data_IF_467419314114
#
_entry.id   IF_467419314114
#
_cell.length_a   1.000
_cell.length_b   1.000
_cell.length_c   1.000
_cell.angle_alpha   90.00
_cell.angle_beta   90.00
_cell.angle_gamma   90.00
#
_symmetry.space_group_name_H-M   'P 1'
#
loop_
_entity.id
_entity.type
_entity.pdbx_description
1 polymer ?
#
# COMPACT_ATOMS: atom_id res chain seq x y z
N UNK A 1 -2.12 -35.31 -39.49
CA UNK A 1 -3.50 -34.66 -38.36
C UNK A 1 -2.65 -35.38 -36.35
N UNK A 2 -1.92 -36.19 -36.39
CA UNK A 2 -1.77 -36.54 -35.32
C UNK A 2 -0.43 -35.78 -34.81
N UNK A 3 0.63 -35.45 -35.96
CA UNK A 3 1.61 -34.53 -35.28
C UNK A 3 1.58 -32.89 -34.95
N UNK A 4 0.25 -32.45 -35.87
CA UNK A 4 -0.82 -31.35 -35.50
C UNK A 4 -0.98 -31.16 -34.31
N UNK A 5 -1.89 -32.30 -33.70
CA UNK A 5 -2.49 -32.30 -32.42
C UNK A 5 -1.92 -32.16 -31.59
N UNK A 6 -0.72 -33.32 -31.49
CA UNK A 6 0.43 -33.42 -30.63
C UNK A 6 1.43 -32.24 -30.31
N UNK A 7 1.58 -31.17 -31.76
CA UNK A 7 2.41 -30.10 -31.28
C UNK A 7 1.18 -28.78 -30.64
N UNK A 8 -0.20 -28.84 -30.96
CA UNK A 8 -1.07 -28.29 -30.42
C UNK A 8 -1.02 -28.47 -28.60
N UNK A 9 -1.11 -29.48 -28.47
CA UNK A 9 -1.26 -30.12 -26.92
C UNK A 9 0.14 -29.70 -26.27
N UNK A 10 1.35 -29.77 -26.57
CA UNK A 10 2.47 -29.15 -26.52
C UNK A 10 2.31 -27.38 -25.95
N UNK A 11 1.81 -26.97 -27.08
CA UNK A 11 1.47 -25.34 -27.10
C UNK A 11 0.42 -25.22 -25.45
N UNK A 12 -0.61 -25.76 -25.40
CA UNK A 12 -1.21 -25.27 -24.61
C UNK A 12 -1.37 -26.15 -23.25
N UNK A 13 -0.52 -26.70 -22.96
CA UNK A 13 0.18 -27.24 -21.80
C UNK A 13 1.13 -26.46 -21.13
N UNK A 14 1.57 -25.27 -22.28
CA UNK A 14 2.74 -24.27 -21.58
C UNK A 14 1.98 -23.03 -20.70
N UNK A 15 2.17 -23.31 -19.22
CA UNK A 15 1.74 -22.58 -18.27
C UNK A 15 2.92 -21.42 -19.05
N UNK A 16 2.62 -20.26 -19.45
CA UNK A 16 3.98 -19.18 -19.71
C UNK A 16 4.38 -18.37 -18.19
N UNK A 17 5.08 -18.84 -17.15
CA UNK A 17 5.38 -17.74 -16.35
C UNK A 17 5.72 -16.53 -16.96
N UNK A 18 5.10 -15.35 -17.03
CA UNK A 18 5.75 -14.17 -17.25
C UNK A 18 6.40 -13.70 -16.57
N UNK A 19 7.89 -14.24 -16.08
CA UNK A 19 8.69 -13.46 -15.00
C UNK A 19 8.49 -11.75 -15.52
N UNK A 20 7.49 -10.94 -15.11
CA UNK A 20 8.33 -9.59 -15.50
C UNK A 20 9.69 -9.23 -15.61
N UNK A 21 10.30 -8.80 -16.61
CA UNK A 21 11.77 -8.58 -16.09
C UNK A 21 12.01 -7.46 -15.15
N UNK A 22 12.61 -7.90 -14.22
CA UNK A 22 13.24 -7.04 -13.57
C UNK A 22 14.03 -6.21 -14.59
N UNK A 23 14.75 -5.16 -14.54
CA UNK A 23 15.46 -4.24 -14.88
C UNK A 23 16.74 -4.62 -14.69
N UNK A 24 17.45 -4.92 -15.42
CA UNK A 24 19.08 -4.81 -15.02
C UNK A 24 19.58 -3.86 -14.37
N UNK A 25 19.45 -2.99 -12.85
CA UNK A 25 19.86 -2.26 -12.40
C UNK A 25 21.32 -1.87 -12.68
N UNK A 26 21.64 -1.02 -12.64
CA UNK A 26 23.81 -0.27 -12.14
C UNK A 26 23.69 -0.83 -11.15
N UNK A 27 24.56 -1.16 -10.64
CA UNK A 27 25.42 -1.20 -9.11
C UNK A 27 25.26 0.04 -7.97
N UNK A 28 25.42 1.42 -9.01
CA UNK A 28 24.88 2.79 -8.55
C UNK A 28 23.71 3.27 -8.26
N UNK A 29 22.73 2.39 -8.82
CA UNK A 29 21.03 2.11 -9.11
C UNK A 29 20.77 1.44 -7.66
N UNK A 30 21.06 0.54 -7.93
CA UNK A 30 20.98 -0.43 -6.54
C UNK A 30 21.25 0.12 -5.31
N UNK A 31 22.65 0.83 -5.23
CA UNK A 31 22.67 1.65 -4.07
C UNK A 31 21.88 2.67 -3.05
N UNK A 32 21.70 3.40 -4.61
CA UNK A 32 20.43 4.00 -4.45
C UNK A 32 19.24 3.61 -4.04
N UNK A 33 18.69 3.21 -4.29
CA UNK A 33 17.58 2.30 -3.75
C UNK A 33 17.80 1.80 -2.63
N UNK A 34 18.71 0.97 -2.43
CA UNK A 34 18.68 0.55 -1.05
C UNK A 34 18.90 1.74 -0.07
N UNK A 35 19.25 2.88 -0.21
CA UNK A 35 19.56 4.07 0.46
C UNK A 35 18.03 4.45 0.76
N UNK A 36 17.16 4.13 -0.41
CA UNK A 36 15.77 5.30 -0.90
C UNK A 36 14.98 3.64 0.51
N UNK A 37 15.11 2.60 0.38
CA UNK A 37 14.23 1.35 1.28
C UNK A 37 14.42 1.86 2.62
N UNK A 38 15.95 1.82 3.33
CA UNK A 38 16.37 2.76 4.17
C UNK A 38 15.40 3.63 5.45
N UNK A 39 15.30 4.92 4.43
CA UNK A 39 14.35 6.27 4.69
C UNK A 39 13.04 5.70 4.70
N UNK A 40 12.16 4.91 3.80
CA UNK A 40 11.26 4.91 3.94
C UNK A 40 10.43 3.52 4.97
N UNK A 41 11.61 2.64 5.11
CA UNK A 41 11.31 1.36 5.85
C UNK A 41 11.79 2.03 7.21
N UNK A 42 10.86 2.16 8.35
CA UNK A 42 11.32 2.72 9.52
C UNK A 42 11.61 1.40 10.53
N UNK A 43 12.44 1.54 11.56
CA UNK A 43 12.97 0.66 12.48
C UNK A 43 11.45 0.14 13.20
N UNK A 44 11.17 -1.19 13.14
CA UNK A 44 9.82 -2.05 13.31
C UNK A 44 10.18 -2.20 15.01
N UNK A 45 9.14 -1.83 16.02
CA UNK A 45 8.66 -2.30 16.71
C UNK A 45 8.14 -3.97 16.82
N UNK A 46 7.45 -4.12 16.27
CA UNK A 46 6.68 -5.55 15.65
C UNK A 46 7.17 -5.71 14.29
N UNK A 47 7.51 -6.75 13.90
CA UNK A 47 7.15 -7.61 12.57
C UNK A 47 5.98 -8.56 12.44
N UNK A 48 5.39 -8.34 11.58
CA UNK A 48 4.08 -9.44 11.44
C UNK A 48 4.06 -10.17 10.07
N UNK A 49 4.14 -11.26 9.67
CA UNK A 49 4.10 -12.22 8.84
C UNK A 49 2.56 -12.60 8.53
N UNK A 50 1.80 -12.09 7.26
CA UNK A 50 0.91 -12.48 7.05
C UNK A 50 0.74 -13.56 6.20
N UNK A 51 -0.38 -14.49 6.19
CA UNK A 51 -0.09 -15.88 5.58
C UNK A 51 0.37 -15.30 3.84
N UNK A 52 -0.31 -14.47 3.24
CA UNK A 52 0.10 -14.23 1.91
C UNK A 52 1.29 -13.76 1.50
N UNK A 53 1.94 -14.01 2.74
CA UNK A 53 3.59 -13.45 2.16
C UNK A 53 4.30 -12.28 2.05
N UNK A 54 3.54 -10.91 2.60
CA UNK A 54 3.56 -10.03 3.15
C UNK A 54 4.04 -9.57 4.02
N UNK A 55 4.93 -8.47 4.23
CA UNK A 55 5.65 -7.88 5.53
C UNK A 55 5.00 -6.90 6.11
N UNK A 56 4.30 -6.89 7.33
CA UNK A 56 3.84 -5.46 8.32
C UNK A 56 4.68 -4.78 9.27
N UNK A 57 5.03 -4.02 9.33
CA UNK A 57 5.97 -3.08 10.61
C UNK A 57 4.72 -2.78 11.08
N UNK A 58 5.54 -2.96 12.70
CA UNK A 58 4.19 -1.67 13.73
C UNK A 58 5.67 -0.92 14.13
N UNK A 59 5.19 0.31 13.87
CA UNK A 59 6.02 1.56 13.70
C UNK A 59 5.84 2.22 14.77
N UNK A 60 5.79 3.09 16.32
CA UNK A 60 5.49 4.30 16.68
C UNK A 60 4.61 5.14 16.03
N UNK A 61 3.53 5.78 16.34
CA UNK A 61 2.75 6.62 15.58
C UNK A 61 2.82 7.88 15.42
N UNK A 62 4.28 8.15 15.97
CA UNK A 62 4.46 9.21 15.57
C UNK A 62 5.72 9.51 14.89
N UNK A 63 6.14 8.11 14.42
CA UNK A 63 7.29 8.21 13.87
C UNK A 63 6.96 7.62 12.06
N UNK A 64 5.93 7.98 11.68
CA UNK A 64 5.25 7.37 10.38
C UNK A 64 6.15 8.67 9.30
N UNK A 65 6.10 8.16 8.82
CA UNK A 65 7.19 8.51 6.94
C UNK A 65 6.29 9.74 7.15
N UNK A 66 5.27 10.15 7.18
CA UNK A 66 4.57 11.55 6.67
C UNK A 66 5.47 12.67 7.15
N UNK A 67 5.62 12.56 8.89
CA UNK A 67 6.18 13.39 10.14
C UNK A 67 7.42 13.46 9.68
N UNK A 68 8.56 12.95 8.92
CA UNK A 68 10.03 13.38 8.31
C UNK A 68 9.08 14.55 7.49
N UNK A 69 8.07 15.01 7.00
CA UNK A 69 8.12 16.17 6.50
C UNK A 69 7.90 17.58 7.16
N UNK A 70 9.04 18.54 7.05
CA UNK A 70 9.14 19.36 8.08
C UNK A 70 7.87 20.52 8.55
N UNK A 71 6.84 20.29 7.88
CA UNK A 71 5.74 21.33 8.40
C UNK A 71 4.58 20.38 9.28
N UNK A 72 4.86 19.04 9.46
CA UNK A 72 4.23 17.95 10.27
C UNK A 72 4.88 17.64 11.13
N UNK A 73 6.64 18.11 11.90
CA UNK A 73 7.54 17.84 12.30
C UNK A 73 6.53 18.61 14.27
N UNK A 74 5.94 18.12 14.77
CA UNK A 74 4.98 18.31 16.09
C UNK A 74 3.88 18.59 15.40
N UNK A 75 3.22 18.18 14.33
CA UNK A 75 1.54 17.99 14.46
C UNK A 75 1.21 16.72 15.71
N UNK A 76 0.25 17.34 16.29
CA UNK A 76 -0.49 16.54 17.33
C UNK A 76 -1.97 15.85 16.68
N UNK A 77 -1.22 14.23 16.77
CA UNK A 77 -2.42 13.30 15.94
C UNK A 77 -3.73 13.38 17.18
N UNK A 78 -4.60 13.61 16.11
CA UNK A 78 -6.12 13.14 16.86
C UNK A 78 -6.55 12.03 17.01
N UNK A 79 -6.27 11.38 18.09
CA UNK A 79 -7.20 9.61 18.23
C UNK A 79 -8.19 10.05 18.01
N UNK A 80 -9.19 10.57 18.28
CA UNK A 80 -10.62 10.82 18.54
C UNK A 80 -10.99 12.02 17.89
N UNK A 81 -12.36 12.22 16.84
CA UNK A 81 -12.57 13.45 16.23
C UNK A 81 -13.28 14.51 17.60
N UNK A 82 -13.15 15.58 17.67
CA UNK A 82 -13.58 16.60 18.33
C UNK A 82 -15.15 16.95 18.03
N UNK A 83 -15.78 16.22 17.11
CA UNK A 83 -16.87 16.00 17.35
C UNK A 83 -17.69 15.33 18.37
N UNK A 84 -18.44 16.13 19.21
CA UNK A 84 -19.14 15.59 20.94
C UNK A 84 -20.21 14.71 19.65
N UNK A 85 -19.90 13.50 20.38
CA UNK A 85 -20.85 12.28 19.66
C UNK A 85 -22.65 12.55 20.18
N UNK A 86 -22.59 12.76 18.83
CA UNK A 86 -24.40 13.14 18.84
C UNK A 86 -24.44 11.49 19.14
N UNK A 87 -24.92 10.45 19.90
CA UNK A 87 -25.02 9.16 20.29
C UNK A 87 -25.75 8.66 19.06
N UNK A 88 -24.71 8.16 18.59
CA UNK A 88 -24.91 6.97 17.72
C UNK A 88 -24.52 5.67 18.61
N UNK A 89 -25.43 4.97 18.73
CA UNK A 89 -24.67 3.29 19.16
C UNK A 89 -24.59 3.14 18.07
N UNK A 90 -23.24 3.58 17.44
CA UNK A 90 -22.77 2.58 16.72
C UNK A 90 -22.24 1.37 17.11
N UNK A 91 -22.85 0.44 17.25
CA UNK A 91 -22.11 -1.17 17.50
C UNK A 91 -21.10 -1.07 16.80
N UNK A 92 -20.00 -1.26 17.79
CA UNK A 92 -18.71 -1.62 17.11
C UNK A 92 -18.82 -2.52 16.39
N UNK A 93 -18.89 -2.60 15.33
CA UNK A 93 -19.20 -3.24 14.07
C UNK A 93 -17.52 -3.87 13.58
N UNK A 94 -17.47 -4.69 14.27
CA UNK A 94 -16.07 -6.03 14.34
C UNK A 94 -15.06 -5.18 13.36
N UNK A 95 -14.27 -4.18 14.48
CA UNK A 95 -12.97 -4.00 14.20
C UNK A 95 -11.85 -5.14 13.28
N UNK A 96 -12.16 -6.10 13.88
CA UNK A 96 -12.14 -7.88 14.08
C UNK A 96 -11.76 -7.63 11.71
N UNK A 97 -13.48 -7.27 11.22
CA UNK A 97 -13.34 -7.37 9.90
C UNK A 97 -12.97 -6.64 8.68
N UNK A 98 -11.94 -5.27 9.28
CA UNK A 98 -11.01 -4.38 8.93
C UNK A 98 -9.74 -5.49 8.91
N UNK A 99 -9.43 -5.81 9.74
CA UNK A 99 -7.93 -6.92 10.17
C UNK A 99 -8.21 -8.05 9.39
N UNK A 100 -9.40 -8.41 8.79
CA UNK A 100 -9.54 -9.53 7.80
C UNK A 100 -9.12 -9.70 6.93
N UNK A 101 -9.11 -8.21 6.46
CA UNK A 101 -8.70 -7.90 4.98
C UNK A 101 -6.90 -7.72 4.72
N UNK A 102 -6.08 -7.76 5.75
CA UNK A 102 -5.10 -7.57 5.88
C UNK A 102 -4.41 -8.27 6.14
N UNK A 103 -5.03 -9.42 6.85
CA UNK A 103 -3.93 -10.78 6.67
C UNK A 103 -3.79 -10.37 8.50
N UNK A 104 -4.14 -9.73 9.01
CA UNK A 104 -3.51 -9.08 10.39
C UNK A 104 -4.73 -10.13 11.53
N UNK A 105 -5.64 -11.12 11.29
CA UNK A 105 -6.56 -11.47 12.03
C UNK A 105 -5.73 -12.57 13.33
N UNK A 106 -4.59 -12.66 13.44
CA UNK A 106 -4.34 -13.37 14.79
C UNK A 106 -2.86 -12.58 15.09
N UNK A 107 -2.32 -11.33 14.91
CA UNK A 107 -1.41 -10.42 14.95
C UNK A 107 -2.05 -9.26 14.77
N UNK A 108 -2.09 -8.44 15.93
CA UNK A 108 -2.01 -6.76 16.10
C UNK A 108 -1.04 -6.05 16.22
N UNK A 109 -0.72 -5.25 16.06
CA UNK A 109 0.18 -4.20 16.47
C UNK A 109 -0.16 -3.38 17.64
N UNK A 110 0.97 -3.78 18.73
CA UNK A 110 0.63 -3.04 20.29
C UNK A 110 -0.04 -1.66 20.44
N UNK A 111 -0.65 -1.41 21.28
CA UNK A 111 -1.17 0.18 21.32
C UNK A 111 -0.10 1.30 21.40
N UNK A 112 -0.31 2.23 20.59
CA UNK A 112 0.71 3.25 20.28
C UNK A 112 1.34 3.12 18.99
N UNK A 113 1.22 1.86 18.45
CA UNK A 113 1.89 1.86 17.32
C UNK A 113 0.76 1.42 15.84
N UNK A 114 1.32 1.67 14.72
CA UNK A 114 0.20 1.65 13.64
C UNK A 114 0.88 0.25 12.95
N UNK A 115 0.09 -0.59 11.65
CA UNK A 115 0.35 -1.50 10.90
C UNK A 115 1.34 -0.76 9.61
N UNK A 116 2.03 -0.73 9.03
CA UNK A 116 2.37 -0.38 8.00
C UNK A 116 3.19 -1.14 6.66
N UNK A 117 2.69 -1.62 5.98
CA UNK A 117 2.81 -2.96 4.61
C UNK A 117 4.21 -2.26 4.80
N UNK A 118 5.98 -3.13 4.44
CA UNK A 118 7.46 -2.95 4.22
C UNK A 118 7.54 -3.08 3.33
N UNK A 119 7.88 -2.03 2.47
CA UNK A 119 8.08 -1.20 0.59
C UNK A 119 9.42 -2.36 0.59
N UNK A 120 9.29 -3.03 -0.71
CA UNK A 120 10.09 -4.02 -1.51
C UNK A 120 11.10 -3.38 -2.78
N UNK A 121 11.95 -3.86 -2.33
CA UNK A 121 13.11 -3.22 -3.93
C UNK A 121 12.16 -3.34 -4.87
N UNK A 122 11.76 -4.12 -5.41
CA UNK A 122 10.71 -4.31 -6.67
C UNK A 122 9.32 -3.26 -6.65
N UNK A 123 8.54 -3.11 -5.24
CA UNK A 123 7.91 -1.80 -5.25
C UNK A 123 8.35 -0.77 -5.53
N UNK A 124 9.79 -0.33 -5.61
CA UNK A 124 9.81 0.71 -5.71
C UNK A 124 10.16 0.80 -7.31
N UNK A 125 11.15 -0.38 -7.90
CA UNK A 125 10.93 -0.54 -8.83
C UNK A 125 9.93 0.01 -10.04
N UNK A 126 8.67 -0.72 -9.51
CA UNK A 126 7.50 -0.68 -10.10
C UNK A 126 7.03 0.59 -10.23
N UNK A 127 6.98 1.17 -8.86
CA UNK A 127 6.70 2.44 -8.94
C UNK A 127 7.16 3.86 -9.83
N UNK A 128 8.48 3.57 -9.99
CA UNK A 128 9.89 4.64 -11.02
C UNK A 128 8.98 4.20 -12.31
N UNK A 129 9.07 3.16 -12.50
CA UNK A 129 8.26 2.62 -13.76
C UNK A 129 6.90 3.21 -14.24
N UNK A 130 6.09 3.42 -13.57
CA UNK A 130 4.75 3.69 -13.30
C UNK A 130 4.56 5.37 -13.84
N UNK A 131 5.29 5.93 -12.72
CA UNK A 131 6.09 7.41 -12.99
C UNK A 131 6.39 7.68 -14.24
N UNK A 132 7.08 6.92 -14.95
CA UNK A 132 7.90 7.19 -15.92
C UNK A 132 6.86 7.02 -16.91
N UNK A 133 5.68 6.34 -17.06
CA UNK A 133 4.88 5.78 -18.21
C UNK A 133 3.83 6.91 -18.12
N UNK A 134 3.62 7.66 -16.93
CA UNK A 134 2.21 8.67 -16.98
C UNK A 134 3.24 10.08 -17.85
N UNK A 135 2.16 10.67 -18.26
CA UNK A 135 3.30 12.07 -19.78
C UNK A 135 3.32 13.25 -18.37
N UNK A 136 4.20 13.83 -18.40
CA UNK A 136 4.59 14.91 -17.51
C UNK A 136 3.07 15.65 -17.93
N UNK A 137 2.61 15.69 -16.58
CA UNK A 137 1.80 17.23 -16.22
C UNK A 137 2.54 18.36 -16.45
N UNK A 138 1.95 19.38 -17.56
CA UNK A 138 2.35 20.03 -18.01
C UNK A 138 1.51 20.99 -17.71
N UNK A 139 1.94 22.66 -17.90
CA UNK A 139 0.99 23.79 -17.19
C UNK A 139 -0.19 23.46 -18.24
N UNK A 140 -0.18 22.85 -19.80
CA UNK A 140 -1.05 22.16 -20.63
C UNK A 140 -2.39 21.03 -20.64
N UNK A 141 -1.78 20.72 -19.56
CA UNK A 141 -2.04 19.56 -19.06
C UNK A 141 -2.39 18.87 -18.12
N UNK A 142 -3.47 19.68 -17.04
CA UNK A 142 -3.60 19.53 -15.91
C UNK A 142 -4.19 18.37 -15.00
N UNK A 143 -4.33 17.06 -15.57
CA UNK A 143 -5.27 15.77 -15.86
C UNK A 143 -6.27 16.76 -15.13
N UNK A 144 -7.53 15.51 -15.20
CA UNK A 144 -8.63 15.58 -14.37
C UNK A 144 -8.99 14.78 -13.14
N UNK A 145 -9.46 15.91 -11.90
CA UNK A 145 -9.64 14.91 -10.69
C UNK A 145 -10.88 15.28 -10.67
N UNK A 146 -11.47 14.48 -10.59
CA UNK A 146 -12.78 13.86 -10.22
C UNK A 146 -13.43 13.96 -8.68
N UNK A 147 -13.57 15.11 -7.96
CA UNK A 147 -13.72 14.90 -6.67
C UNK A 147 -15.59 14.46 -6.43
N UNK A 148 -16.38 13.58 -6.08
CA UNK A 148 -17.65 13.31 -6.04
C UNK A 148 -17.98 13.50 -4.67
N UNK A 149 -19.07 14.55 -3.86
CA UNK A 149 -19.45 14.75 -2.90
C UNK A 149 -20.80 13.53 -2.84
N UNK A 150 -20.78 13.17 -1.98
CA UNK A 150 -22.22 11.34 -0.98
C UNK A 150 -22.92 12.74 -0.25
N UNK A 151 -24.19 13.33 -1.48
CA UNK A 151 -25.07 13.77 -0.61
C UNK A 151 -26.19 12.48 -0.09
N UNK A 152 -26.21 12.80 1.22
CA UNK A 152 -26.95 11.56 1.94
C UNK A 152 -28.49 12.39 1.87
N UNK A 153 -29.21 12.11 1.56
CA UNK A 153 -30.59 12.93 1.35
C UNK A 153 -31.14 12.42 2.28
N UNK A 154 -31.79 13.11 3.12
CA UNK A 154 -32.36 12.58 4.30
C UNK A 154 -33.78 12.81 3.83
N UNK A 155 -34.47 12.00 3.60
CA UNK A 155 -35.98 11.58 2.97
C UNK A 155 -36.70 12.42 4.11
N UNK A 156 -37.50 13.52 3.83
CA UNK A 156 -38.43 13.65 5.33
C UNK A 156 -39.89 13.11 4.99
N UNK A 157 -40.31 12.64 6.33
CA UNK A 157 -41.47 11.85 6.94
C UNK A 157 -42.84 12.46 5.94
#
# INVERSE_FOLDING_TARGET
MIIILLFCLCIANKNYEVYGSIPYLSKNEDLQLEKHLEIINKPPIKTIHTEFGRIVDCIDINKQLAFDHPLLKNHKIQLKSSFQDAHTNVKTHDISGRYLKIGLDKDSCPEGTIPVQRTTKEDLIRSKRLSNNFGTLTQFDTGSHVGSLMSIGTQPH
#
